data_IF_850167741967
#
_entry.id   IF_850167741967
#
_cell.length_a   1.000
_cell.length_b   1.000
_cell.length_c   1.000
_cell.angle_alpha   90.00
_cell.angle_beta   90.00
_cell.angle_gamma   90.00
#
_symmetry.space_group_name_H-M   'P 1'
#
loop_
_entity.id
_entity.type
_entity.pdbx_description
1 polymer ?
#
# COMPACT_ATOMS: atom_id res chain seq x y z
N UNK A 1 -1.65 10.78 9.51
CA UNK A 1 -0.55 10.22 8.81
C UNK A 1 -0.16 8.80 9.45
N UNK A 2 0.42 7.67 8.97
CA UNK A 2 0.88 6.12 9.78
C UNK A 2 2.26 6.05 9.35
N UNK A 3 3.30 6.60 9.82
CA UNK A 3 4.46 6.25 8.75
C UNK A 3 5.24 4.80 9.53
N UNK A 4 5.33 4.21 8.40
CA UNK A 4 6.08 3.05 8.65
C UNK A 4 7.37 2.92 8.12
N UNK A 5 8.41 2.13 8.47
CA UNK A 5 9.48 2.06 8.18
C UNK A 5 9.92 -0.01 8.93
N UNK A 6 10.34 -0.31 7.70
CA UNK A 6 11.13 -1.72 7.23
C UNK A 6 12.35 -1.66 7.12
N UNK A 7 12.70 -2.38 8.33
CA UNK A 7 14.12 -3.16 8.36
C UNK A 7 14.55 -3.92 7.88
N UNK A 8 15.42 -4.21 7.42
CA UNK A 8 16.15 -5.42 7.16
C UNK A 8 16.88 -6.29 8.21
N UNK A 9 16.81 -7.55 9.20
CA UNK A 9 17.26 -7.55 10.49
C UNK A 9 18.87 -8.06 10.09
N UNK A 10 20.16 -7.77 10.65
CA UNK A 10 21.26 -8.63 10.54
C UNK A 10 21.25 -9.98 10.55
N UNK A 11 22.03 -10.67 9.60
CA UNK A 11 21.99 -12.26 9.94
C UNK A 11 23.40 -12.23 10.50
N UNK A 12 23.22 -13.02 11.47
CA UNK A 12 24.23 -13.74 12.32
C UNK A 12 25.37 -13.48 11.70
N UNK A 13 25.32 -14.12 9.95
CA UNK A 13 26.49 -13.94 9.30
C UNK A 13 27.37 -12.99 9.25
N UNK A 14 26.37 -11.62 9.38
CA UNK A 14 27.02 -10.49 8.86
C UNK A 14 27.48 -9.57 10.73
N UNK A 15 27.55 -10.23 11.19
CA UNK A 15 28.39 -9.73 12.89
C UNK A 15 30.07 -9.35 12.31
N UNK A 16 30.29 -10.19 11.74
CA UNK A 16 31.94 -10.07 11.29
C UNK A 16 32.24 -8.82 10.84
N UNK A 17 31.58 -8.43 10.50
CA UNK A 17 31.82 -6.53 9.60
C UNK A 17 31.55 -5.90 10.42
N UNK A 18 32.18 -5.12 10.76
CA UNK A 18 31.65 -3.66 11.98
C UNK A 18 30.12 -3.22 11.68
N UNK A 19 29.10 -3.76 12.29
CA UNK A 19 27.59 -3.17 11.94
C UNK A 19 27.37 -1.47 11.56
N UNK A 20 27.19 -1.15 10.85
CA UNK A 20 26.64 0.19 10.37
C UNK A 20 26.02 0.69 11.05
N UNK A 21 24.60 -0.26 11.11
CA UNK A 21 23.56 -0.05 11.98
C UNK A 21 23.03 -0.73 12.53
N UNK A 22 22.88 -0.68 13.94
CA UNK A 22 22.30 -2.30 15.11
C UNK A 22 21.27 -1.95 14.77
N UNK A 23 20.54 -1.45 13.76
CA UNK A 23 18.98 -1.57 13.45
C UNK A 23 18.40 -2.47 12.52
N UNK A 24 19.72 -2.65 11.60
CA UNK A 24 19.28 -2.94 10.24
C UNK A 24 19.32 -1.85 9.10
N UNK A 25 19.25 -3.02 7.91
CA UNK A 25 19.68 -2.36 6.25
C UNK A 25 18.10 -1.58 6.23
N UNK A 26 17.50 -0.28 5.79
CA UNK A 26 16.31 0.45 5.80
C UNK A 26 15.58 -0.47 3.83
N UNK A 27 14.64 -0.90 4.03
CA UNK A 27 13.89 -1.13 2.77
C UNK A 27 12.68 -0.65 2.54
N UNK A 28 12.02 -0.07 3.09
CA UNK A 28 10.66 0.41 2.66
C UNK A 28 10.46 1.35 3.97
N UNK A 29 10.20 2.82 3.28
CA UNK A 29 9.61 3.44 4.16
C UNK A 29 8.33 3.69 3.35
N UNK A 30 6.95 3.90 4.11
CA UNK A 30 5.48 4.69 3.84
C UNK A 30 4.84 4.94 4.97
N UNK A 31 3.68 5.90 3.95
CA UNK A 31 2.88 5.98 5.00
C UNK A 31 1.65 6.66 4.16
N UNK A 32 0.21 6.46 5.09
CA UNK A 32 -1.18 6.53 4.34
C UNK A 32 -2.13 8.34 5.10
N UNK A 33 -2.21 8.63 4.18
CA UNK A 33 -3.76 9.25 4.66
C UNK A 33 -5.36 8.74 4.29
N UNK A 34 -6.02 8.89 5.20
CA UNK A 34 -7.50 8.65 4.20
C UNK A 34 -8.26 8.26 5.47
N UNK A 35 -8.47 8.49 6.90
CA UNK A 35 -8.85 8.73 8.39
C UNK A 35 -8.86 7.01 8.57
N UNK A 36 -10.21 6.49 8.84
CA UNK A 36 -9.87 4.98 9.22
C UNK A 36 -9.39 4.19 8.30
N UNK A 37 -9.62 4.26 6.75
CA UNK A 37 -8.76 3.46 5.60
C UNK A 37 -7.19 3.50 5.87
N UNK A 38 -6.41 4.58 6.56
CA UNK A 38 -4.61 4.64 6.40
C UNK A 38 -4.23 2.73 6.84
N UNK A 39 -5.19 2.35 7.54
CA UNK A 39 -4.52 1.06 8.42
C UNK A 39 -4.78 0.06 7.18
N UNK A 40 -5.67 -0.11 6.21
CA UNK A 40 -6.00 -1.04 5.18
C UNK A 40 -5.19 -0.48 4.50
N UNK A 41 -5.35 0.64 4.14
CA UNK A 41 -4.29 0.90 2.76
C UNK A 41 -2.80 0.68 3.18
N UNK A 42 -2.39 0.95 4.21
CA UNK A 42 -0.81 1.09 4.62
C UNK A 42 -0.51 -0.48 4.49
N UNK A 43 -1.75 -1.43 4.52
CA UNK A 43 -1.56 -2.89 4.93
C UNK A 43 -1.30 -3.85 3.89
N UNK A 44 -2.28 -3.35 2.75
CA UNK A 44 -2.46 -3.68 1.29
C UNK A 44 -1.17 -3.12 0.72
N UNK A 45 -0.49 -1.99 0.63
CA UNK A 45 0.83 -1.68 -0.02
C UNK A 45 1.60 -2.65 0.34
N UNK A 46 1.75 -2.37 1.62
CA UNK A 46 3.22 -3.40 2.83
C UNK A 46 3.24 -5.40 1.66
N UNK A 47 1.57 -5.66 1.49
CA UNK A 47 1.77 -7.00 1.38
C UNK A 47 1.74 -7.14 -0.40
N UNK A 48 1.61 -6.23 -1.33
CA UNK A 48 1.47 -6.17 -2.34
C UNK A 48 3.31 -6.12 -2.49
N UNK A 49 4.25 -5.20 -1.69
CA UNK A 49 5.01 -4.80 -2.15
C UNK A 49 5.92 -5.89 -1.64
N UNK A 50 6.00 -6.35 -0.43
CA UNK A 50 6.79 -7.09 0.57
C UNK A 50 6.52 -8.32 0.35
N UNK A 51 5.03 -9.05 0.34
CA UNK A 51 5.04 -10.60 0.37
C UNK A 51 4.63 -10.87 -0.88
N UNK A 52 3.67 -10.56 -1.77
CA UNK A 52 3.70 -10.27 -3.53
C UNK A 52 4.94 -10.53 -4.24
N UNK A 53 5.98 -9.23 -3.65
CA UNK A 53 6.93 -9.12 -4.35
C UNK A 53 6.43 -8.20 -5.50
N UNK A 54 5.59 -7.46 -6.05
CA UNK A 54 4.85 -6.46 -6.53
C UNK A 54 6.30 -5.59 -7.15
N UNK A 55 6.22 -5.10 -7.83
CA UNK A 55 6.50 -3.44 -8.32
C UNK A 55 5.79 -2.19 -7.46
N UNK A 56 7.06 -1.44 -6.90
CA UNK A 56 6.55 -0.79 -5.86
C UNK A 56 5.16 0.08 -6.54
N UNK A 57 5.45 0.53 -7.83
CA UNK A 57 3.92 1.34 -8.49
C UNK A 57 3.13 0.59 -8.27
N UNK A 58 2.71 -0.93 -8.96
CA UNK A 58 2.05 -1.76 -9.07
C UNK A 58 1.31 -1.84 -7.30
N UNK A 59 2.08 -2.41 -6.59
CA UNK A 59 2.11 -2.52 -5.40
C UNK A 59 1.38 -1.18 -4.59
N UNK A 60 1.27 -0.16 -5.18
CA UNK A 60 0.29 1.44 -4.90
C UNK A 60 -0.65 1.57 -4.98
N UNK A 61 -0.84 1.73 -6.54
CA UNK A 61 -1.81 1.54 -7.32
C UNK A 61 -2.37 0.90 -7.36
N UNK A 62 -2.73 -0.97 -7.16
CA UNK A 62 -3.57 -1.88 -7.05
C UNK A 62 -4.93 -1.67 -6.12
N UNK A 63 -6.18 -1.57 -6.62
CA UNK A 63 -7.16 -1.38 -6.00
C UNK A 63 -6.74 -1.77 -4.50
N UNK A 64 -8.05 -1.03 -3.62
CA UNK A 64 -7.89 -1.63 -1.96
C UNK A 64 -9.39 -2.45 -2.01
N UNK A 65 -8.70 -3.02 -1.31
CA UNK A 65 -10.41 -2.89 0.03
C UNK A 65 -10.29 -2.78 1.37
N UNK A 66 -11.36 -2.23 1.91
CA UNK A 66 -11.48 -2.14 3.57
C UNK A 66 -12.57 -2.20 4.18
N UNK A 67 -12.35 -3.07 5.34
CA UNK A 67 -13.16 -3.50 6.31
C UNK A 67 -12.66 -2.68 7.42
N UNK A 68 -14.04 -2.25 8.28
CA UNK A 68 -13.87 -1.30 9.54
C UNK A 68 -14.95 -2.21 10.68
N UNK A 69 -15.88 -3.28 9.97
CA UNK A 69 -16.77 -3.85 10.31
C UNK A 69 -18.07 -2.80 10.35
N UNK A 70 -17.95 -1.64 10.46
CA UNK A 70 -19.24 -0.70 10.55
C UNK A 70 -18.66 -0.02 9.78
N UNK A 71 -19.70 0.58 9.02
CA UNK A 71 -18.86 1.71 8.07
C UNK A 71 -19.85 2.19 7.29
N UNK A 72 -20.40 3.45 8.13
CA UNK A 72 -21.50 4.06 7.93
C UNK A 72 -22.46 3.82 8.24
N UNK A 73 -22.79 3.46 9.62
CA UNK A 73 -24.11 2.37 10.32
C UNK A 73 -24.29 1.19 9.37
N UNK A 74 -23.19 0.76 8.57
CA UNK A 74 -23.57 -0.57 7.71
C UNK A 74 -22.84 -1.52 8.14
N UNK A 75 -22.73 -2.94 8.41
CA UNK A 75 -22.03 -3.73 8.11
C UNK A 75 -21.65 -4.50 6.46
N UNK A 76 -20.74 -3.53 5.89
CA UNK A 76 -20.53 -3.85 4.90
C UNK A 76 -18.70 -3.51 4.79
N UNK A 77 -18.02 -4.00 3.87
CA UNK A 77 -16.80 -4.42 3.02
C UNK A 77 -16.23 -3.08 2.09
N UNK A 78 -15.87 -2.63 2.18
CA UNK A 78 -15.88 -1.27 0.95
C UNK A 78 -14.69 -1.81 -0.04
N UNK A 79 -15.31 -2.12 -1.16
CA UNK A 79 -14.32 -1.81 -1.94
C UNK A 79 -13.64 -0.71 -3.14
N UNK A 80 -12.64 -0.85 -3.94
CA UNK A 80 -12.60 0.52 -4.62
C UNK A 80 -12.75 0.44 -6.26
N UNK A 81 -13.47 1.52 -6.21
CA UNK A 81 -14.12 1.78 -7.82
C UNK A 81 -14.11 3.26 -7.68
N UNK A 82 -13.16 3.72 -8.50
CA UNK A 82 -12.92 5.15 -9.00
C UNK A 82 -11.99 5.09 -10.34
N UNK A 83 -12.46 6.47 -10.68
CA UNK A 83 -11.67 6.89 -12.09
C UNK A 83 -11.25 7.95 -11.68
N UNK A 84 -9.67 8.05 -11.87
CA UNK A 84 -8.94 9.12 -11.72
C UNK A 84 -8.55 10.17 -12.55
N UNK A 85 -7.74 11.04 -12.71
CA UNK A 85 -7.75 12.52 -12.65
C UNK A 85 -9.17 13.34 -12.85
N UNK A 86 -9.77 12.99 -11.87
CA UNK A 86 -11.15 14.02 -12.01
C UNK A 86 -12.17 13.20 -13.06
N UNK A 87 -12.19 12.09 -12.94
CA UNK A 87 -13.14 10.81 -13.64
C UNK A 87 -12.52 11.10 -15.58
N UNK A 88 -11.50 11.28 -15.80
CA UNK A 88 -10.89 11.36 -17.30
C UNK A 88 -9.58 10.23 -17.55
N UNK A 89 -9.43 9.75 -16.14
CA UNK A 89 -8.31 8.76 -15.99
C UNK A 89 -8.79 7.21 -15.89
N UNK A 90 -7.87 6.99 -15.35
CA UNK A 90 -7.79 5.04 -16.03
C UNK A 90 -8.71 4.39 -14.34
N UNK A 91 -9.50 3.90 -14.75
CA UNK A 91 -10.65 3.40 -13.51
C UNK A 91 -9.59 2.11 -12.64
N UNK A 92 -9.28 2.05 -11.58
CA UNK A 92 -8.74 1.44 -10.12
C UNK A 92 -10.49 0.80 -9.83
N UNK A 93 -10.66 -0.62 -9.86
CA UNK A 93 -12.06 -1.24 -9.47
C UNK A 93 -11.10 -2.30 -8.87
N UNK A 94 -11.74 -2.91 -7.89
CA UNK A 94 -11.62 -4.25 -7.19
C UNK A 94 -12.32 -5.77 -8.03
N UNK A 95 -11.25 -6.29 -9.08
CA UNK A 95 -12.14 -7.49 -9.65
C UNK A 95 -13.05 -8.29 -9.28
N UNK A 96 -14.21 -8.32 -10.33
CA UNK A 96 -15.60 -8.86 -9.73
C UNK A 96 -14.81 -10.26 -9.09
N UNK A 97 -13.82 -10.91 -9.73
CA UNK A 97 -14.08 -12.17 -8.72
C UNK A 97 -13.51 -12.56 -7.59
N UNK A 98 -12.79 -11.36 -7.30
CA UNK A 98 -12.05 -11.17 -5.61
C UNK A 98 -13.99 -10.92 -4.45
N UNK A 99 -14.70 -9.34 -5.52
CA UNK A 99 -15.53 -9.51 -4.88
C UNK A 99 -16.58 -10.68 -4.49
N UNK A 100 -16.94 -11.53 -6.04
CA UNK A 100 -17.29 -12.18 -5.64
C UNK A 100 -16.73 -13.27 -4.20
N UNK A 101 -15.50 -13.67 -4.43
CA UNK A 101 -14.59 -14.33 -3.47
C UNK A 101 -15.29 -14.00 -2.39
N UNK A 102 -15.44 -12.25 -1.71
CA UNK A 102 -15.30 -12.01 -0.43
C UNK A 102 -17.29 -12.32 -0.07
N UNK A 103 -18.14 -12.34 -1.34
CA UNK A 103 -19.29 -11.81 -1.10
C UNK A 103 -20.16 -13.63 -0.66
N UNK A 104 -18.68 -14.96 -1.22
CA UNK A 104 -19.19 -16.16 -0.47
C UNK A 104 -19.01 -16.74 0.56
N UNK A 105 -18.05 -15.26 1.45
CA UNK A 105 -17.25 -15.56 2.48
C UNK A 105 -18.84 -14.55 3.44
N UNK A 106 -19.84 -14.36 2.82
CA UNK A 106 -20.58 -13.37 3.77
C UNK A 106 -19.99 -11.89 3.80
N UNK A 107 -19.09 -11.17 3.02
CA UNK A 107 -19.06 -10.06 3.27
C UNK A 107 -20.72 -9.40 2.12
N UNK A 108 -20.60 -8.34 2.70
CA UNK A 108 -21.52 -7.19 2.15
C UNK A 108 -20.71 -6.66 1.21
N UNK A 109 -20.34 -6.29 -0.34
CA UNK A 109 -19.57 -5.39 -0.94
C UNK A 109 -20.57 -3.95 -1.05
N UNK A 110 -19.42 -2.66 -0.50
CA UNK A 110 -20.00 -1.30 -1.77
C UNK A 110 -18.78 -1.05 -1.96
N UNK A 111 -18.95 -0.23 -3.44
CA UNK A 111 -17.97 0.29 -3.66
C UNK A 111 -17.95 1.46 -3.74
N UNK A 112 -16.77 2.20 -3.54
CA UNK A 112 -16.35 3.59 -2.68
C UNK A 112 -15.40 4.04 -3.95
N UNK A 113 -15.17 5.39 -3.98
CA UNK A 113 -14.21 6.07 -4.48
C UNK A 113 -13.28 6.79 -3.91
N UNK A 114 -13.08 6.27 -3.20
CA UNK A 114 -12.15 6.86 -2.12
C UNK A 114 -11.52 5.70 -0.68
N UNK A 115 -10.54 5.41 -0.98
CA UNK A 115 -9.26 4.35 0.04
C UNK A 115 -8.55 4.54 1.04
N UNK A 116 -8.08 6.13 0.72
CA UNK A 116 -6.88 6.91 1.03
C UNK A 116 -5.84 6.87 -0.06
N UNK A 117 -4.84 7.28 0.16
CA UNK A 117 -3.57 7.26 -0.63
C UNK A 117 -2.42 6.88 0.62
N UNK A 118 -1.39 6.38 -0.59
CA UNK A 118 -0.12 5.97 0.45
C UNK A 118 1.13 6.86 -0.48
N UNK A 119 2.31 6.96 0.25
CA UNK A 119 3.15 7.38 -0.29
C UNK A 119 4.37 6.81 0.23
N UNK A 120 5.48 6.11 -0.79
CA UNK A 120 6.28 4.94 -0.37
C UNK A 120 7.57 5.33 -1.21
N UNK A 121 8.63 4.73 -0.26
CA UNK A 121 9.89 4.96 -0.94
C UNK A 121 10.71 3.28 -0.55
N UNK A 122 11.06 2.38 -1.71
CA UNK A 122 11.59 1.14 -1.49
C UNK A 122 13.03 1.59 -1.90
N UNK A 123 14.31 0.79 -1.00
CA UNK A 123 15.70 0.92 -1.34
C UNK A 123 16.19 -0.60 -2.04
N UNK A 124 16.55 -0.64 -2.87
CA UNK A 124 17.35 -2.04 -3.86
C UNK A 124 18.66 -1.61 -3.73
N UNK A 125 19.20 -2.54 -2.51
CA UNK A 125 20.87 -2.49 -1.95
C UNK A 125 21.22 -3.69 -2.79
N UNK A 126 20.67 -4.51 -3.85
CA UNK A 126 21.69 -4.85 -4.83
C UNK A 126 21.65 -3.80 -5.88
N UNK A 127 21.26 -2.76 -6.63
CA UNK A 127 21.64 -1.77 -7.92
C UNK A 127 21.81 -0.25 -7.11
N UNK A 128 21.65 -0.73 -5.49
CA UNK A 128 22.31 0.80 -4.52
C UNK A 128 20.79 2.09 -5.53
N UNK A 129 19.58 1.67 -5.87
CA UNK A 129 18.50 2.52 -6.01
C UNK A 129 17.46 2.58 -5.26
N UNK A 130 16.96 4.13 -5.36
CA UNK A 130 15.72 4.89 -4.48
C UNK A 130 14.34 4.32 -5.39
N UNK A 131 13.37 3.34 -5.13
CA UNK A 131 12.12 3.38 -5.75
C UNK A 131 10.81 4.17 -5.02
N UNK A 132 10.92 5.72 -5.55
CA UNK A 132 9.87 6.44 -4.94
C UNK A 132 8.40 6.54 -6.13
N UNK A 133 7.45 6.18 -5.08
CA UNK A 133 6.11 6.53 -5.41
C UNK A 133 4.83 7.03 -4.81
N UNK A 134 4.28 7.96 -5.54
CA UNK A 134 3.38 8.85 -4.71
C UNK A 134 2.04 8.30 -5.53
N UNK A 135 1.22 8.02 -4.95
CA UNK A 135 -0.20 7.42 -5.22
C UNK A 135 -1.03 8.29 -5.81
N UNK A 136 -1.51 8.05 -7.25
CA UNK A 136 -2.00 9.02 -8.73
C UNK A 136 -3.55 8.58 -7.82
N UNK A 137 -4.27 8.74 -6.85
CA UNK A 137 -5.25 9.01 -5.91
C UNK A 137 -5.21 10.43 -5.64
N UNK A 138 -4.46 11.33 -5.24
CA UNK A 138 -3.80 12.28 -5.08
C UNK A 138 -2.59 13.14 -5.45
N UNK A 139 -2.77 14.54 -6.13
CA UNK A 139 -2.03 14.71 -7.26
C UNK A 139 -0.71 14.98 -5.92
N UNK A 140 0.78 14.66 -6.79
CA UNK A 140 1.81 14.67 -6.50
C UNK A 140 2.56 13.88 -7.51
N UNK A 141 4.36 14.10 -7.56
CA UNK A 141 4.97 13.59 -7.41
C UNK A 141 6.44 12.84 -6.59
N UNK A 142 7.06 11.89 -6.90
CA UNK A 142 8.05 12.16 -6.29
C UNK A 142 9.54 12.85 -6.49
N UNK A 143 10.14 13.56 -5.85
CA UNK A 143 11.06 14.40 -6.26
C UNK A 143 12.27 13.99 -5.28
N UNK A 144 13.60 13.88 -6.62
CA UNK A 144 15.34 13.52 -5.74
C UNK A 144 16.07 14.02 -6.48
N UNK A 145 17.31 14.45 -5.95
CA UNK A 145 18.72 14.14 -6.64
C UNK A 145 19.89 13.48 -6.77
#
# INVERSE_FOLDING_TARGET
MSPTIVLKTPNDDDKATTPKNKWGDLVLVWGGSGGPKIISSVLNVFLNALVRKMPLFDAVTTPRIHDQLVYHGSIVTTTEKVILEHGEGPLLEVPENIKESLQKRHHRILDIDYTGCVQAILVDHETNTLSAVSDMRKDGSPSGY
#
